data_IF_869001381650
#
_entry.id   IF_869001381650
#
_cell.length_a   1.000
_cell.length_b   1.000
_cell.length_c   1.000
_cell.angle_alpha   90.00
_cell.angle_beta   90.00
_cell.angle_gamma   90.00
#
_symmetry.space_group_name_H-M   'P 1'
#
loop_
_entity.id
_entity.type
_entity.pdbx_description
1 polymer ?
#
# COMPACT_ATOMS: atom_id res chain seq x y z
N UNK A 1 13.86 -4.11 -6.51
CA UNK A 1 13.84 -4.02 -5.10
C UNK A 1 12.37 -3.66 -4.14
N UNK A 2 11.11 -4.71 -4.25
CA UNK A 2 10.26 -4.67 -3.50
C UNK A 2 10.74 -5.48 -2.41
N UNK A 3 11.32 -6.11 -1.76
CA UNK A 3 11.54 -6.13 -0.11
C UNK A 3 11.79 -4.81 0.69
N UNK A 4 12.85 -4.15 -0.03
CA UNK A 4 13.03 -2.71 1.02
C UNK A 4 11.48 -1.79 1.19
N UNK A 5 10.92 -1.99 -0.24
CA UNK A 5 9.69 -1.13 -0.25
C UNK A 5 8.63 -1.66 0.56
N UNK A 6 8.63 -2.98 0.57
CA UNK A 6 7.36 -3.75 1.74
C UNK A 6 7.66 -3.12 3.05
N UNK A 7 9.21 -3.39 3.18
CA UNK A 7 9.72 -2.96 4.74
C UNK A 7 9.50 -1.60 5.22
N UNK A 8 9.94 -1.17 4.46
CA UNK A 8 9.78 0.77 4.74
C UNK A 8 8.34 1.10 4.81
N UNK A 9 7.32 0.41 4.25
CA UNK A 9 5.93 0.80 3.87
C UNK A 9 5.24 0.21 5.56
N UNK A 10 5.63 -1.31 5.90
CA UNK A 10 5.70 -1.67 6.97
C UNK A 10 5.49 -0.97 8.09
N UNK A 11 6.70 -0.11 7.88
CA UNK A 11 7.61 0.53 9.24
C UNK A 11 6.68 1.97 9.56
N UNK A 12 5.68 2.34 8.44
CA UNK A 12 4.92 3.47 8.47
C UNK A 12 3.06 3.19 8.47
N UNK A 13 3.37 1.92 8.32
CA UNK A 13 1.68 1.03 8.75
C UNK A 13 1.75 1.84 10.29
N UNK A 14 0.22 2.02 10.67
CA UNK A 14 -0.15 2.42 11.66
C UNK A 14 -0.27 0.79 12.43
N UNK A 15 -0.15 0.53 13.73
CA UNK A 15 -0.69 -1.13 14.34
C UNK A 15 -2.50 -1.49 13.44
N UNK A 16 -2.29 -2.17 13.12
CA UNK A 16 -3.75 -3.38 12.78
C UNK A 16 -3.59 -2.57 11.27
N UNK A 17 -2.99 -1.27 10.69
CA UNK A 17 -3.38 -0.76 8.83
C UNK A 17 -2.57 -1.85 8.23
N UNK A 18 -3.25 -2.43 6.96
CA UNK A 18 -2.52 -2.75 5.54
C UNK A 18 -2.52 -1.75 4.56
N UNK A 19 -1.04 -1.67 4.39
CA UNK A 19 -1.02 -0.42 3.19
C UNK A 19 -0.26 -1.19 2.34
N UNK A 20 -0.77 -1.38 1.10
CA UNK A 20 -0.64 -1.51 -0.48
C UNK A 20 0.06 -0.60 -0.91
N UNK A 21 0.94 -1.21 -2.07
CA UNK A 21 1.86 -0.44 -2.86
C UNK A 21 0.51 -0.35 -4.58
N UNK A 22 0.99 0.26 -5.02
CA UNK A 22 -0.31 0.63 -6.28
C UNK A 22 -0.12 -0.91 -7.10
N UNK A 23 0.89 -1.37 -7.69
CA UNK A 23 1.17 -2.67 -7.86
C UNK A 23 0.19 -4.01 -7.35
N UNK A 24 0.16 -3.55 -5.94
CA UNK A 24 -0.19 -4.89 -4.99
C UNK A 24 -2.00 -4.57 -5.16
N UNK A 25 -2.25 -3.05 -4.68
CA UNK A 25 -3.79 -2.88 -5.05
C UNK A 25 -4.49 -3.01 -6.57
N UNK A 26 -3.62 -3.07 -7.86
CA UNK A 26 -4.42 -3.12 -8.88
C UNK A 26 -4.60 -4.62 -9.16
N UNK A 27 -3.69 -5.48 -8.35
CA UNK A 27 -3.96 -6.99 -8.61
C UNK A 27 -5.11 -7.45 -7.32
N UNK A 28 -5.33 -6.74 -6.74
CA UNK A 28 -6.31 -6.92 -5.38
C UNK A 28 -7.69 -6.06 -5.44
N UNK A 29 -8.25 -5.17 -6.59
CA UNK A 29 -8.94 -4.07 -6.10
C UNK A 29 -10.22 -4.54 -6.48
N UNK A 30 -10.40 -5.91 -7.14
CA UNK A 30 -12.16 -6.55 -7.12
C UNK A 30 -12.21 -7.27 -6.05
N UNK A 31 -11.34 -7.02 -5.10
CA UNK A 31 -11.81 -8.23 -4.13
C UNK A 31 -11.94 -6.95 -2.39
N UNK A 32 -11.04 -5.82 -2.55
CA UNK A 32 -10.82 -5.21 -1.08
C UNK A 32 -11.10 -3.69 -1.48
N UNK A 33 -11.50 -3.54 -0.38
CA UNK A 33 -12.04 -1.98 -0.39
C UNK A 33 -10.96 -1.31 0.24
N UNK A 34 -10.40 -0.41 -0.53
CA UNK A 34 -9.09 0.04 -0.43
C UNK A 34 -9.19 1.89 -0.70
N UNK A 35 -8.78 2.70 0.37
CA UNK A 35 -8.42 4.44 0.51
C UNK A 35 -7.44 4.60 -0.33
N UNK A 36 -7.31 5.10 -0.77
CA UNK A 36 -5.61 5.79 -1.68
C UNK A 36 -5.24 6.85 -0.36
N UNK A 37 -3.93 6.97 0.07
CA UNK A 37 -3.18 7.75 0.67
C UNK A 37 -2.36 8.78 -0.12
N UNK A 38 -2.40 8.86 -1.25
CA UNK A 38 -1.22 9.48 -2.14
C UNK A 38 -0.31 8.56 -2.24
N UNK A 39 0.85 9.57 -3.20
CA UNK A 39 2.15 9.27 -3.02
C UNK A 39 3.07 9.39 -1.98
N UNK A 40 3.84 8.33 -1.50
CA UNK A 40 4.83 8.62 -0.45
C UNK A 40 6.14 8.86 -0.81
N UNK A 41 7.11 9.69 -0.95
CA UNK A 41 8.26 8.91 -0.68
C UNK A 41 9.19 7.98 -0.18
N UNK A 42 9.64 7.08 -0.52
CA UNK A 42 10.12 5.89 0.39
C UNK A 42 11.91 5.88 -0.14
N UNK A 43 12.69 5.81 1.14
CA UNK A 43 13.60 6.61 1.64
C UNK A 43 14.85 6.12 0.15
N UNK A 44 15.63 5.24 0.12
CA UNK A 44 16.22 5.46 -1.10
C UNK A 44 15.23 4.94 -3.02
N UNK A 45 14.24 5.53 -3.11
CA UNK A 45 13.74 6.05 -4.20
C UNK A 45 13.61 7.22 -4.61
N UNK A 46 13.86 7.26 -5.87
CA UNK A 46 13.87 8.87 -6.33
C UNK A 46 11.92 9.07 -6.44
N UNK A 47 11.26 8.32 -7.12
CA UNK A 47 10.18 7.71 -7.80
C UNK A 47 9.32 7.44 -6.13
N UNK A 48 8.04 8.47 -6.01
CA UNK A 48 7.11 8.18 -5.18
C UNK A 48 6.00 6.83 -5.33
N UNK A 49 6.14 6.45 -4.08
CA UNK A 49 5.33 5.22 -4.23
C UNK A 49 4.05 5.36 -3.62
N UNK A 50 2.50 5.21 -4.72
CA UNK A 50 1.34 5.18 -4.52
C UNK A 50 1.00 4.33 -3.60
N UNK A 51 0.05 4.67 -2.47
CA UNK A 51 0.15 3.79 -1.47
C UNK A 51 -1.40 3.83 -1.02
N UNK A 52 -1.91 2.71 -0.62
CA UNK A 52 -3.45 2.34 -0.32
C UNK A 52 -3.73 1.77 1.03
N UNK A 53 -4.56 2.03 1.49
CA UNK A 53 -5.17 1.49 3.24
C UNK A 53 -6.39 0.67 2.96
N UNK A 54 -6.00 -0.73 3.30
CA UNK A 54 -7.51 -1.72 3.20
C UNK A 54 -8.61 -1.33 4.05
N UNK A 55 -9.55 -0.97 4.00
CA UNK A 55 -10.21 -1.10 4.72
C UNK A 55 -11.60 -2.35 4.59
N UNK A 56 -11.18 -3.20 3.97
CA UNK A 56 -12.01 -4.33 4.18
C UNK A 56 -12.05 -5.20 3.07
N UNK A 57 -12.77 -6.45 2.72
CA UNK A 57 -13.08 -7.17 1.68
C UNK A 57 -14.19 -6.63 1.33
N UNK A 58 -14.58 -6.83 0.04
CA UNK A 58 -15.58 -6.29 -0.60
C UNK A 58 -16.46 -7.25 -0.48
N UNK A 59 -17.90 -7.43 -0.13
CA UNK A 59 -18.76 -8.27 -0.16
C UNK A 59 -19.58 -8.90 -1.30
N UNK A 60 -19.30 -10.34 -1.78
CA UNK A 60 -19.62 -10.78 -2.84
C UNK A 60 -21.25 -11.11 -2.96
#
# INVERSE_FOLDING_TARGET
DSVNVASRLQDRAKPGSILLTRRTYDAVRDVVDAKSLGAMKVKGKEEEVEVYEVRGLCAR
#
